data_IF_061446656359
#
_entry.id   IF_061446656359
#
_cell.length_a   1.000
_cell.length_b   1.000
_cell.length_c   1.000
_cell.angle_alpha   90.00
_cell.angle_beta   90.00
_cell.angle_gamma   90.00
#
_symmetry.space_group_name_H-M   'P 1'
#
loop_
_entity.id
_entity.type
_entity.pdbx_description
1 polymer ?
#
# COMPACT_ATOMS: atom_id res chain seq x y z
N UNK A 1 -24.30 2.22 -22.70
CA UNK A 1 -23.50 1.54 -21.31
C UNK A 1 -22.45 1.11 -21.44
N UNK A 2 -21.67 2.12 -21.46
CA UNK A 2 -20.29 2.18 -21.64
C UNK A 2 -19.46 1.33 -20.47
N UNK A 3 -18.95 0.95 -19.82
CA UNK A 3 -18.07 0.54 -18.77
C UNK A 3 -16.91 2.20 -18.51
N UNK A 4 -17.53 2.49 -17.17
CA UNK A 4 -16.73 3.74 -16.78
C UNK A 4 -15.53 3.63 -16.25
N UNK A 5 -14.48 4.22 -16.99
CA UNK A 5 -13.05 4.11 -16.86
C UNK A 5 -12.64 4.22 -15.38
N UNK A 6 -13.67 4.99 -14.16
CA UNK A 6 -13.64 5.18 -12.89
C UNK A 6 -13.80 3.57 -11.63
N UNK A 7 -14.46 2.56 -12.81
CA UNK A 7 -14.06 1.43 -11.73
C UNK A 7 -13.60 0.62 -11.89
N UNK A 8 -12.76 0.74 -13.11
CA UNK A 8 -10.92 0.20 -13.17
C UNK A 8 -9.96 0.74 -11.79
N UNK A 9 -9.88 1.99 -12.27
CA UNK A 9 -8.82 2.12 -10.85
C UNK A 9 -9.89 2.28 -9.59
N UNK A 10 -10.95 2.47 -9.30
CA UNK A 10 -11.70 1.68 -7.82
C UNK A 10 -11.20 0.54 -7.86
N UNK A 11 -10.75 -0.64 -8.79
CA UNK A 11 -10.47 -2.14 -8.50
C UNK A 11 -9.25 -1.90 -8.30
N UNK A 12 -8.39 -1.26 -8.72
CA UNK A 12 -6.46 -1.34 -8.48
C UNK A 12 -6.48 -0.79 -7.15
N UNK A 13 -7.23 0.00 -6.37
CA UNK A 13 -6.82 0.77 -5.21
C UNK A 13 -7.57 -0.29 -4.68
N UNK A 14 -8.24 -0.98 -4.51
CA UNK A 14 -8.76 -1.68 -3.39
C UNK A 14 -7.56 -3.14 -3.35
N UNK A 15 -7.13 -3.67 -4.42
CA UNK A 15 -6.50 -4.78 -4.45
C UNK A 15 -5.37 -4.34 -3.67
N UNK A 16 -4.94 -3.17 -3.21
CA UNK A 16 -3.99 -2.40 -2.77
C UNK A 16 -3.97 -2.41 -1.36
N UNK A 17 -5.51 -1.70 -1.21
CA UNK A 17 -5.84 -1.63 0.24
C UNK A 17 -5.77 -2.80 0.99
N UNK A 18 -6.42 -3.85 -0.23
CA UNK A 18 -6.57 -5.34 0.82
C UNK A 18 -5.06 -6.43 1.06
N UNK A 19 -4.24 -5.85 -0.15
CA UNK A 19 -2.85 -6.06 0.76
C UNK A 19 -1.86 -5.42 2.07
N UNK A 20 -2.64 -4.19 1.70
CA UNK A 20 -1.99 -3.36 2.94
C UNK A 20 -2.77 -4.10 4.40
N UNK A 21 -4.28 -4.41 4.21
CA UNK A 21 -5.01 -4.96 5.02
C UNK A 21 -4.16 -6.98 5.69
N UNK A 22 -4.06 -7.19 4.71
CA UNK A 22 -3.26 -8.42 4.94
C UNK A 22 -2.00 -8.45 5.53
N UNK A 23 -1.60 -7.51 5.45
CA UNK A 23 0.37 -7.34 6.31
C UNK A 23 0.00 -6.56 7.60
N UNK A 24 -0.92 -5.82 7.67
CA UNK A 24 -1.43 -5.28 8.82
C UNK A 24 -2.36 -6.48 10.16
N UNK A 25 -3.26 -7.29 9.35
CA UNK A 25 -3.37 -8.00 10.03
C UNK A 25 -2.22 -9.69 10.48
N UNK A 26 -1.33 -9.84 9.47
CA UNK A 26 0.05 -10.67 9.88
C UNK A 26 0.55 -9.81 10.82
N UNK A 27 1.04 -7.96 11.10
CA UNK A 27 1.35 -7.54 12.43
C UNK A 27 0.48 -7.74 13.91
N UNK A 28 -0.62 -7.88 13.62
CA UNK A 28 -1.67 -8.20 14.46
C UNK A 28 -1.79 -9.64 15.50
N UNK A 29 -1.75 -10.89 14.00
CA UNK A 29 -1.68 -12.19 14.57
C UNK A 29 0.03 -12.07 15.33
N UNK A 30 1.13 -11.73 14.76
CA UNK A 30 2.33 -11.76 15.58
C UNK A 30 2.09 -11.35 16.52
N UNK A 31 1.17 -9.94 16.71
CA UNK A 31 1.48 -9.24 18.57
C UNK A 31 0.78 -9.98 19.22
N UNK A 32 -0.04 -10.80 18.82
CA UNK A 32 -1.02 -11.32 20.31
C UNK A 32 -0.42 -12.76 20.21
N UNK A 33 -0.39 -13.70 19.34
CA UNK A 33 0.29 -14.64 19.64
C UNK A 33 1.97 -14.81 19.40
N UNK A 34 2.90 -13.80 19.62
CA UNK A 34 4.22 -14.02 20.24
C UNK A 34 4.21 -12.73 20.73
N UNK A 35 4.06 -12.10 22.13
CA UNK A 35 4.30 -10.57 22.66
C UNK A 35 5.80 -10.95 22.95
N UNK A 36 6.32 -12.17 23.28
CA UNK A 36 7.69 -12.25 23.56
C UNK A 36 8.86 -12.07 22.26
N UNK A 37 8.20 -12.00 21.44
CA UNK A 37 8.95 -12.17 20.12
C UNK A 37 8.73 -10.48 19.61
N UNK A 38 7.63 -9.93 20.22
CA UNK A 38 7.58 -8.78 20.14
C UNK A 38 8.35 -7.66 21.31
N UNK A 39 8.78 -7.80 22.02
CA UNK A 39 9.70 -7.34 23.13
C UNK A 39 11.70 -7.43 22.83
N UNK A 40 11.42 -8.70 21.83
CA UNK A 40 12.77 -8.49 21.18
C UNK A 40 13.40 -7.49 20.68
N UNK A 41 14.95 -7.12 21.14
CA UNK A 41 15.35 -6.12 20.57
C UNK A 41 16.62 -6.00 19.81
N UNK A 42 16.35 -6.62 18.82
CA UNK A 42 17.23 -6.95 17.57
C UNK A 42 18.21 -6.01 17.48
N UNK A 43 18.07 -4.27 17.33
CA UNK A 43 18.60 -3.46 16.54
C UNK A 43 18.56 -1.93 17.74
N UNK A 44 19.54 -1.60 18.01
CA UNK A 44 19.12 0.02 18.52
C UNK A 44 18.31 0.10 19.77
N UNK A 45 18.17 -1.06 20.20
CA UNK A 45 17.17 -0.93 21.71
C UNK A 45 15.94 -0.64 21.43
N UNK A 46 14.91 -0.47 19.87
CA UNK A 46 14.44 -0.42 20.27
C UNK A 46 13.87 -2.38 19.64
N UNK A 47 12.50 -2.23 20.09
CA UNK A 47 11.83 -3.74 20.48
C UNK A 47 11.23 -3.69 19.01
N UNK A 48 10.67 -5.12 18.59
CA UNK A 48 10.55 -5.92 17.00
C UNK A 48 8.72 -5.07 16.74
N UNK A 49 8.17 -4.92 17.99
CA UNK A 49 7.31 -3.96 17.51
C UNK A 49 7.04 -2.55 17.17
N UNK A 50 8.86 -1.33 17.70
CA UNK A 50 8.47 -0.74 16.74
C UNK A 50 9.21 -0.59 15.49
N UNK A 51 9.91 -1.65 14.98
CA UNK A 51 9.88 -1.73 13.48
C UNK A 51 9.14 -2.21 12.67
N UNK A 52 8.33 -3.62 13.17
CA UNK A 52 7.10 -3.41 12.57
C UNK A 52 6.24 -2.67 12.31
N UNK A 53 5.77 -1.37 13.38
CA UNK A 53 5.06 -0.43 13.27
C UNK A 53 5.73 0.66 12.51
N UNK A 54 6.68 1.23 12.12
CA UNK A 54 7.51 1.65 11.28
C UNK A 54 7.13 1.19 10.18
N UNK A 55 7.28 -0.04 9.24
CA UNK A 55 7.36 -0.50 8.28
C UNK A 55 5.93 -0.85 7.93
N UNK A 56 4.78 -0.87 8.51
CA UNK A 56 3.51 -0.64 8.22
C UNK A 56 3.19 0.98 8.54
N UNK A 57 3.74 1.82 8.49
CA UNK A 57 3.77 3.32 8.20
C UNK A 57 4.43 3.55 6.51
N UNK A 58 5.20 2.79 6.38
CA UNK A 58 5.62 2.62 5.22
C UNK A 58 5.51 2.24 3.86
N UNK A 59 5.05 1.40 4.56
CA UNK A 59 3.98 0.20 3.26
C UNK A 59 3.03 0.74 2.59
N UNK A 60 1.99 1.52 3.28
CA UNK A 60 0.56 2.17 2.28
C UNK A 60 1.27 3.36 1.58
N UNK A 61 2.21 4.07 2.08
CA UNK A 61 2.87 4.93 0.90
C UNK A 61 3.56 4.66 0.09
N UNK A 62 4.20 2.78 0.09
CA UNK A 62 5.16 2.20 -1.14
C UNK A 62 4.13 2.08 -2.10
N UNK A 63 2.84 1.61 -1.30
CA UNK A 63 1.99 0.80 -2.30
C UNK A 63 1.03 2.03 -2.86
N UNK A 64 0.76 3.33 -2.51
CA UNK A 64 0.24 4.44 -2.66
C UNK A 64 0.94 5.20 -4.34
N UNK A 65 2.69 5.30 -4.09
CA UNK A 65 3.07 5.23 -4.95
C UNK A 65 2.94 4.56 -6.16
N UNK A 66 2.99 2.93 -6.03
CA UNK A 66 3.15 2.21 -6.97
C UNK A 66 1.54 2.65 -7.54
N UNK A 67 0.73 3.14 -6.56
CA UNK A 67 -0.94 3.10 -8.10
C UNK A 67 -0.73 4.30 -8.59
N UNK A 68 -0.31 5.28 -8.19
CA UNK A 68 0.21 6.39 -8.86
C UNK A 68 1.26 6.51 -10.21
N UNK A 69 2.29 5.78 -9.65
CA UNK A 69 3.12 4.97 -11.19
C UNK A 69 2.25 4.47 -12.44
N UNK A 70 1.73 3.23 -11.49
CA UNK A 70 0.20 2.72 -12.36
C UNK A 70 -0.55 3.39 -13.34
N UNK A 71 -1.14 4.10 -12.58
CA UNK A 71 -1.98 5.09 -13.00
C UNK A 71 -1.41 6.44 -14.46
N UNK A 72 -0.54 6.87 -13.46
CA UNK A 72 0.50 7.73 -14.63
C UNK A 72 0.72 6.88 -16.43
N UNK A 73 1.24 5.57 -15.99
CA UNK A 73 1.26 4.57 -17.42
C UNK A 73 -0.06 4.52 -18.14
N UNK A 74 -0.93 5.03 -17.32
CA UNK A 74 -2.52 4.85 -18.39
C UNK A 74 -2.71 5.85 -19.13
N UNK A 75 -2.08 6.87 -18.48
CA UNK A 75 -2.35 8.46 -18.89
C UNK A 75 -2.16 8.36 -20.38
N UNK A 76 -2.55 8.78 -21.57
CA UNK A 76 -2.04 9.15 -23.01
C UNK A 76 -1.72 10.76 -23.27
N UNK A 77 -0.97 11.13 -23.48
CA UNK A 77 -0.83 12.93 -23.74
C UNK A 77 -2.63 13.09 -24.62
N UNK A 78 -3.02 13.55 -23.91
CA UNK A 78 -4.39 14.53 -25.03
C UNK A 78 -2.98 15.30 -25.96
N UNK A 79 -3.50 14.33 -27.24
CA UNK A 79 -3.16 15.13 -28.30
C UNK A 79 -4.30 16.38 -28.60
N UNK A 80 -3.32 17.58 -27.93
CA UNK A 80 -3.93 18.82 -28.52
C UNK A 80 -3.78 18.92 -30.19
N UNK A 81 -5.00 17.86 -30.84
CA UNK A 81 -5.27 18.80 -31.84
C UNK A 81 -5.12 19.97 -32.58
N UNK A 82 -4.63 20.52 -32.82
CA UNK A 82 -4.46 22.08 -33.24
C UNK A 82 -5.83 22.26 -34.24
N UNK A 83 -6.82 22.66 -33.50
CA UNK A 83 -7.95 22.98 -33.98
C UNK A 83 -7.38 24.54 -35.01
N UNK A 84 -7.49 24.82 -36.45
CA UNK A 84 -7.49 25.95 -37.13
C UNK A 84 -7.45 26.93 -36.68
#
# INVERSE_FOLDING_TARGET
MTIDPQVRDARRGLVLFACYLALYAGFVVVAVAAPAAMAWRPFGGANLAVWYGMALIVAPLVLAAIYLLWLRRGARPVETTSAP
#
